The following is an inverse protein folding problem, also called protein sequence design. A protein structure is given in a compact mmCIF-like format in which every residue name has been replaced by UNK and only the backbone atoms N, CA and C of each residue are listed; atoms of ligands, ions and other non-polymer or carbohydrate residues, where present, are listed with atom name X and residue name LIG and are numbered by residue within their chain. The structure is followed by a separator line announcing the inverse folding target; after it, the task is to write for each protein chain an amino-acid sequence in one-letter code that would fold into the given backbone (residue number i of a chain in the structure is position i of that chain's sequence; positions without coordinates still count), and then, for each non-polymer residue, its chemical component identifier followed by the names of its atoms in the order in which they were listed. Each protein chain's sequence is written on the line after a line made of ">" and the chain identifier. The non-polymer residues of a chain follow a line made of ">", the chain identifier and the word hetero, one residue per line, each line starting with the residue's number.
data_IF_178328798596
#
_entry.id   IF_178328798596
#
_cell.length_a   1.000
_cell.length_b   1.000
_cell.length_c   1.000
_cell.angle_alpha   90.00
_cell.angle_beta   90.00
_cell.angle_gamma   90.00
#
_symmetry.space_group_name_H-M   'P 1'
#
loop_
_entity.id
_entity.type
_entity.pdbx_description
1 polymer ?
#
# COMPACT_ATOMS: atom_id res chain seq x y z
N UNK A 1 50.87 -3.77 22.88
CA UNK A 1 51.08 -4.10 21.29
C UNK A 1 49.40 -4.78 21.62
N UNK A 2 48.64 -4.53 20.46
CA UNK A 2 47.75 -5.44 19.19
C UNK A 2 46.71 -5.89 20.02
N UNK A 3 45.34 -5.62 20.27
CA UNK A 3 44.59 -5.91 19.11
C UNK A 3 43.94 -7.30 19.56
N UNK A 4 42.57 -7.85 19.53
CA UNK A 4 41.32 -7.27 19.25
C UNK A 4 40.22 -8.49 18.88
N UNK A 5 39.26 -8.41 19.93
CA UNK A 5 37.71 -8.54 19.05
C UNK A 5 37.11 -10.45 19.12
N UNK A 6 36.15 -10.29 19.52
CA UNK A 6 34.77 -10.84 18.82
C UNK A 6 33.89 -11.28 20.44
N UNK A 7 32.78 -11.35 20.20
CA UNK A 7 31.28 -11.08 19.65
C UNK A 7 30.17 -11.43 20.43
N UNK A 8 29.59 -10.53 21.22
CA UNK A 8 28.59 -10.45 22.13
C UNK A 8 27.41 -9.77 21.86
N UNK A 9 26.27 -10.30 21.01
CA UNK A 9 24.79 -9.92 20.32
C UNK A 9 24.14 -10.82 19.96
N UNK A 10 22.74 -10.69 20.42
CA UNK A 10 22.18 -9.52 21.19
C UNK A 10 20.68 -9.63 20.62
N UNK A 11 19.96 -9.85 21.88
CA UNK A 11 18.48 -9.85 22.44
C UNK A 11 18.03 -9.81 21.36
N UNK A 12 16.82 -10.88 20.92
CA UNK A 12 15.49 -10.57 20.29
C UNK A 12 14.99 -9.04 20.83
N UNK A 13 14.40 -8.28 19.74
CA UNK A 13 13.73 -7.13 19.87
C UNK A 13 12.77 -7.28 18.40
N UNK A 14 11.41 -7.29 18.51
CA UNK A 14 11.04 -7.25 17.72
C UNK A 14 10.61 -5.91 16.88
N UNK A 15 11.38 -5.38 15.70
CA UNK A 15 10.86 -4.18 14.87
C UNK A 15 9.59 -3.79 14.63
N UNK A 16 8.77 -3.47 15.45
CA UNK A 16 7.82 -3.23 15.38
C UNK A 16 7.87 -1.57 15.25
N UNK A 17 7.77 -1.14 13.88
CA UNK A 17 8.27 -0.13 13.10
C UNK A 17 6.89 1.00 13.52
N UNK A 18 7.20 2.40 13.72
CA UNK A 18 6.19 3.30 14.31
C UNK A 18 5.86 3.79 12.80
N UNK A 19 4.77 4.80 12.79
CA UNK A 19 4.24 5.75 12.39
C UNK A 19 4.37 5.95 10.42
N UNK A 20 3.10 5.36 9.82
CA UNK A 20 2.24 7.00 9.44
C UNK A 20 1.14 6.98 9.72
N UNK A 21 0.85 8.00 11.05
CA UNK A 21 -0.03 8.47 11.32
C UNK A 21 -0.64 9.75 10.36
N UNK A 22 -2.03 9.19 9.12
CA UNK A 22 -2.70 10.04 8.53
C UNK A 22 -4.07 9.35 9.32
N UNK A 23 -4.03 9.71 10.68
CA UNK A 23 -4.98 9.93 11.26
C UNK A 23 -5.75 11.21 10.68
N UNK A 24 -6.89 11.09 10.14
CA UNK A 24 -7.98 12.29 9.63
C UNK A 24 -9.12 11.15 10.26
N UNK A 25 -8.71 10.42 11.53
CA UNK A 25 -10.29 10.13 11.97
C UNK A 25 -10.40 11.49 12.73
N UNK A 26 -11.70 12.06 12.51
CA UNK A 26 -12.66 12.57 13.37
C UNK A 26 -13.66 13.61 12.78
N UNK A 27 -14.91 12.23 12.63
CA UNK A 27 -16.48 13.21 12.64
C UNK A 27 -16.45 14.52 11.80
N UNK A 28 -17.33 13.62 10.54
CA UNK A 28 -18.46 14.52 9.97
C UNK A 28 -19.55 13.69 9.86
N UNK A 29 -20.06 13.17 10.52
CA UNK A 29 -21.08 12.05 10.54
C UNK A 29 -22.25 13.35 9.88
N UNK A 30 -22.09 13.36 8.07
CA UNK A 30 -23.42 13.99 7.56
C UNK A 30 -24.39 12.99 7.61
N UNK A 31 -25.24 13.10 7.92
CA UNK A 31 -27.40 12.31 8.13
C UNK A 31 -27.05 10.86 7.69
N UNK A 32 -26.13 10.40 8.21
CA UNK A 32 -26.49 8.68 8.07
C UNK A 32 -26.75 7.88 6.69
N UNK A 33 -26.18 9.15 5.62
CA UNK A 33 -25.90 8.43 4.35
C UNK A 33 -24.45 7.49 4.61
N UNK A 34 -24.17 6.73 4.05
CA UNK A 34 -22.56 6.50 3.51
C UNK A 34 -22.29 6.92 2.38
N UNK A 35 -21.44 7.96 2.13
CA UNK A 35 -21.29 8.51 1.25
C UNK A 35 -20.39 7.74 -0.19
N UNK A 36 -20.96 6.67 -0.75
CA UNK A 36 -20.13 5.57 -1.31
C UNK A 36 -18.90 6.32 -2.15
N UNK A 37 -18.81 7.36 -2.90
CA UNK A 37 -18.45 8.25 -3.44
C UNK A 37 -16.70 8.03 -2.61
N UNK A 38 -16.60 8.86 -2.09
CA UNK A 38 -15.70 9.32 -0.98
C UNK A 38 -14.79 7.91 -0.56
N UNK A 39 -15.41 6.76 -0.01
CA UNK A 39 -14.75 5.83 0.44
C UNK A 39 -14.05 4.75 -0.81
N UNK A 40 -14.69 4.75 -2.06
CA UNK A 40 -14.14 4.28 -3.33
C UNK A 40 -13.03 4.62 -3.56
N UNK A 41 -12.76 6.39 -3.78
CA UNK A 41 -11.85 7.10 -3.78
C UNK A 41 -11.01 6.60 -2.73
N UNK A 42 -10.93 6.85 -1.43
CA UNK A 42 -9.65 6.37 -0.94
C UNK A 42 -9.26 5.11 -0.88
N UNK A 43 -10.19 4.01 -0.59
CA UNK A 43 -9.44 2.69 -1.05
C UNK A 43 -8.82 2.41 -2.74
N UNK A 44 -9.46 3.53 -3.57
CA UNK A 44 -8.71 2.97 -4.78
C UNK A 44 -7.45 3.49 -4.59
N UNK A 45 -7.20 5.09 -4.07
CA UNK A 45 -5.87 5.30 -3.71
C UNK A 45 -4.81 4.50 -3.10
N UNK A 46 -5.59 3.85 -2.07
CA UNK A 46 -4.67 2.69 -1.03
C UNK A 46 -3.91 1.70 -2.31
N UNK A 47 -4.84 1.31 -3.01
CA UNK A 47 -4.06 0.27 -3.86
C UNK A 47 -3.34 0.77 -4.73
N UNK A 48 -3.40 2.23 -5.33
CA UNK A 48 -2.60 2.58 -6.55
C UNK A 48 -0.92 2.75 -5.68
N UNK A 49 -1.13 3.35 -4.45
CA UNK A 49 0.18 3.73 -3.33
C UNK A 49 0.92 2.20 -3.20
N UNK A 50 0.14 0.99 -2.89
CA UNK A 50 0.50 -0.28 -2.51
C UNK A 50 1.10 -0.47 -4.01
N UNK A 51 0.35 -0.87 -4.94
CA UNK A 51 0.79 -0.91 -6.82
C UNK A 51 1.81 -0.68 -7.35
N UNK A 52 2.30 0.80 -6.59
CA UNK A 52 3.98 1.53 -6.88
C UNK A 52 5.13 0.89 -6.30
N UNK A 53 4.32 1.07 -4.73
CA UNK A 53 5.73 -0.05 -4.10
C UNK A 53 6.46 -1.71 -4.04
N UNK A 54 5.12 -2.03 -4.83
CA UNK A 54 5.42 -3.65 -5.24
C UNK A 54 5.75 -4.07 -6.46
N UNK A 55 5.78 -2.76 -7.68
CA UNK A 55 5.87 -2.49 -8.81
C UNK A 55 7.26 -2.01 -8.76
N UNK A 56 8.14 -1.21 -8.02
CA UNK A 56 9.12 -0.29 -7.81
C UNK A 56 9.91 -1.59 -7.01
N UNK A 57 9.64 -2.36 -6.26
CA UNK A 57 10.50 -3.48 -5.52
C UNK A 57 10.25 -4.70 -5.97
N UNK A 58 9.50 -5.20 -7.00
CA UNK A 58 9.61 -6.36 -7.31
C UNK A 58 9.90 -6.70 -8.81
N UNK A 59 9.52 -5.40 -9.72
CA UNK A 59 9.03 -5.19 -11.06
C UNK A 59 7.75 -5.32 -11.40
N UNK A 60 7.14 -5.06 -12.56
CA UNK A 60 5.65 -5.55 -13.19
C UNK A 60 5.54 -6.69 -13.24
N UNK A 61 6.32 -7.57 -14.11
CA UNK A 61 6.59 -9.41 -14.20
C UNK A 61 5.82 -9.99 -13.30
N UNK A 62 6.79 -9.68 -12.18
CA UNK A 62 6.83 -10.66 -11.17
C UNK A 62 6.21 -10.02 -9.84
N UNK A 63 5.12 -9.00 -10.18
CA UNK A 63 3.91 -8.89 -9.31
C UNK A 63 2.61 -8.95 -9.71
N UNK A 64 2.26 -9.87 -9.09
CA UNK A 64 0.40 -10.27 -10.24
C UNK A 64 -0.80 -9.45 -9.30
N UNK A 65 -1.59 -9.56 -10.10
CA UNK A 65 -2.78 -8.77 -9.18
C UNK A 65 -3.29 -9.26 -7.70
N UNK A 66 -2.79 -10.83 -7.61
CA UNK A 66 -3.16 -11.50 -6.44
C UNK A 66 -2.13 -10.94 -5.37
N UNK A 67 -0.95 -10.69 -5.69
CA UNK A 67 -0.23 -9.92 -4.49
C UNK A 67 -0.49 -8.71 -4.06
N UNK A 68 -0.67 -7.91 -4.86
CA UNK A 68 -1.43 -6.50 -5.19
C UNK A 68 -2.68 -6.78 -4.02
N UNK A 69 -3.92 -7.63 -4.13
CA UNK A 69 -4.93 -7.92 -3.42
C UNK A 69 -4.83 -8.37 -2.10
N UNK A 70 -3.88 -8.78 -1.84
CA UNK A 70 -2.71 -9.90 -0.54
C UNK A 70 -2.41 -8.53 0.25
N UNK A 71 -1.70 -7.69 -0.41
CA UNK A 71 -1.21 -6.47 0.44
C UNK A 71 -1.79 -5.20 0.60
N UNK A 72 -2.97 -4.88 -0.38
CA UNK A 72 -3.99 -3.84 0.08
C UNK A 72 -5.10 -3.95 0.61
N UNK A 73 -5.33 -5.90 0.96
CA UNK A 73 -6.66 -6.21 1.83
C UNK A 73 -7.74 -6.04 1.42
N UNK A 74 -7.94 -6.01 -0.06
CA UNK A 74 -9.21 -5.37 -0.51
C UNK A 74 -9.61 -7.11 -1.79
N UNK A 75 -10.88 -7.18 -1.77
CA UNK A 75 -10.82 -8.10 -2.37
C UNK A 75 -11.05 -8.12 -3.65
N UNK A 76 -10.57 -9.52 -4.72
CA UNK A 76 -9.90 -9.36 -6.50
C UNK A 76 -10.82 -9.04 -6.99
N UNK A 77 -11.87 -8.84 -6.94
CA UNK A 77 -13.22 -8.71 -8.05
C UNK A 77 -13.54 -6.83 -7.45
N UNK A 78 -13.22 -6.71 -6.46
CA UNK A 78 -13.12 -4.63 -6.32
C UNK A 78 -11.81 -4.16 -6.58
N UNK A 79 -10.85 -4.71 -6.86
CA UNK A 79 -9.48 -4.47 -7.58
C UNK A 79 -9.85 -4.21 -8.93
N UNK A 80 -10.61 -5.67 -9.79
CA UNK A 80 -10.86 -5.45 -11.04
C UNK A 80 -12.17 -4.01 -11.38
N UNK A 81 -13.10 -4.16 -10.51
CA UNK A 81 -14.11 -2.91 -10.84
C UNK A 81 -13.69 -1.49 -10.72
N UNK A 82 -12.29 -1.34 -9.81
CA UNK A 82 -11.82 0.28 -9.74
C UNK A 82 -10.37 -0.03 -11.20
N UNK A 83 -10.24 -0.65 -11.55
CA UNK A 83 -9.35 -0.85 -12.51
C UNK A 83 -9.20 -1.12 -13.93
N UNK A 84 -10.28 -2.51 -14.02
CA UNK A 84 -10.70 -3.13 -14.99
C UNK A 84 -9.46 -4.13 -15.39
N UNK A 85 -8.46 -3.78 -15.63
CA UNK A 85 -7.59 -4.59 -15.90
C UNK A 85 -6.17 -4.82 -15.13
N UNK A 86 -5.03 -5.43 -15.39
CA UNK A 86 -3.56 -5.15 -15.02
C UNK A 86 -2.65 -4.15 -15.33
N UNK A 87 -3.15 -3.84 -16.75
CA UNK A 87 -2.52 -2.86 -17.56
C UNK A 87 -3.27 -1.50 -17.21
N UNK A 88 -4.79 -1.58 -16.62
CA UNK A 88 -5.32 -0.44 -16.19
C UNK A 88 -4.80 0.20 -14.91
N UNK A 89 -4.05 -0.63 -13.80
CA UNK A 89 -4.03 -0.45 -12.89
C UNK A 89 -2.61 0.30 -12.94
N UNK A 90 -1.76 -0.58 -13.78
CA UNK A 90 -0.05 0.40 -13.91
C UNK A 90 -0.27 1.55 -14.81
N UNK A 91 -1.32 1.48 -15.91
CA UNK A 91 -1.43 2.94 -16.44
C UNK A 91 -1.68 3.89 -15.24
N UNK A 92 -3.17 3.51 -14.20
CA UNK A 92 -3.08 4.68 -13.04
C UNK A 92 -1.79 4.56 -12.01
N UNK A 93 -1.08 3.67 -11.84
CA UNK A 93 -0.19 4.03 -11.21
C UNK A 93 1.25 4.77 -11.59
N UNK A 94 1.50 4.97 -13.28
CA UNK A 94 2.22 6.01 -13.97
C UNK A 94 2.28 6.86 -14.27
N UNK A 95 -0.20 7.79 -14.52
CA UNK A 95 -0.18 8.96 -14.24
C UNK A 95 -0.61 9.23 -13.16
N UNK A 96 -0.19 8.40 -11.42
CA UNK A 96 -0.31 9.21 -10.66
C UNK A 96 1.07 9.71 -10.50
N UNK A 97 2.02 8.89 -10.92
CA UNK A 97 3.29 9.27 -10.24
C UNK A 97 3.99 10.23 -11.05
N UNK A 98 3.11 10.53 -12.77
CA UNK A 98 3.52 11.56 -13.43
C UNK A 98 2.82 13.01 -13.04
N UNK A 99 1.72 12.66 -12.32
CA UNK A 99 0.89 14.15 -11.65
C UNK A 99 1.92 14.64 -10.08
N UNK A 100 3.03 14.10 -9.54
CA UNK A 100 3.45 14.51 -8.51
C UNK A 100 4.75 15.18 -9.00
#
# INVERSE_FOLDING_TARGET
>A
MRCAKHSLYGFAVPFFSPKKVSHLETTRIYNGKTMPNLETSSKKLHVIRTAINLFTTYGFHTTGVDLIVKKSEIPKATLYNYFHSKEGLIEMCIAFQKSL
#
